data_IF_958389093738
#
_entry.id   IF_958389093738
#
_cell.length_a   1.000
_cell.length_b   1.000
_cell.length_c   1.000
_cell.angle_alpha   90.00
_cell.angle_beta   90.00
_cell.angle_gamma   90.00
#
_symmetry.space_group_name_H-M   'P 1'
#
loop_
_entity.id
_entity.type
_entity.pdbx_description
1 polymer ?
#
# COMPACT_ATOMS: atom_id res chain seq x y z
N UNK A 1 0.22 44.33 -6.89
CA UNK A 1 -0.88 43.95 -6.45
C UNK A 1 -0.32 41.90 -6.54
N UNK A 2 0.07 41.62 -5.33
CA UNK A 2 -0.65 39.93 -5.41
C UNK A 2 -1.72 39.58 -4.98
N UNK A 3 -2.54 39.20 -6.31
CA UNK A 3 -4.04 38.63 -5.92
C UNK A 3 -4.48 37.01 -5.99
N UNK A 4 -3.29 36.38 -5.57
CA UNK A 4 -3.65 34.77 -4.90
C UNK A 4 -3.09 34.80 -3.81
N UNK A 5 -3.76 33.92 -2.89
CA UNK A 5 -2.90 33.36 -1.66
C UNK A 5 -3.18 31.80 -1.54
N UNK A 6 -2.84 31.01 -1.26
CA UNK A 6 -2.75 29.42 -1.09
C UNK A 6 -2.71 29.71 0.13
N UNK A 7 -3.57 28.63 0.55
CA UNK A 7 -4.06 27.91 1.67
C UNK A 7 -3.43 26.33 1.83
N UNK A 8 -2.68 26.20 2.33
CA UNK A 8 -2.51 24.26 2.49
C UNK A 8 -3.43 24.03 4.37
N UNK A 9 -4.05 22.55 3.56
CA UNK A 9 -4.64 21.57 4.89
C UNK A 9 -3.94 20.72 5.08
N UNK A 10 -3.92 19.94 6.32
CA UNK A 10 -3.55 18.79 6.57
C UNK A 10 -4.41 17.79 5.74
N UNK A 11 -3.83 16.28 5.74
CA UNK A 11 -4.26 15.17 4.94
C UNK A 11 -5.64 14.78 5.90
N UNK A 12 -6.76 14.64 5.80
CA UNK A 12 -8.16 13.77 6.41
C UNK A 12 -7.95 13.06 5.72
N UNK A 13 -8.78 11.64 6.84
CA UNK A 13 -9.50 10.51 6.00
C UNK A 13 -10.61 10.23 6.64
N UNK A 14 -11.72 10.22 5.59
CA UNK A 14 -13.37 10.42 6.12
C UNK A 14 -13.42 8.76 6.96
N UNK A 15 -14.44 8.18 7.75
CA UNK A 15 -14.66 7.65 8.58
C UNK A 15 -15.53 6.69 7.52
N UNK A 16 -15.02 6.06 7.12
CA UNK A 16 -15.74 4.69 5.95
C UNK A 16 -15.81 3.10 6.68
N UNK A 17 -17.00 2.28 6.70
CA UNK A 17 -17.20 1.59 7.46
C UNK A 17 -16.50 0.56 6.10
N UNK A 18 -16.81 0.81 5.12
CA UNK A 18 -15.65 -0.18 3.41
C UNK A 18 -14.42 -0.36 3.91
N UNK A 19 -13.65 0.88 4.11
CA UNK A 19 -12.25 0.99 3.99
C UNK A 19 -11.56 0.24 5.24
N UNK A 20 -10.49 -0.93 4.35
CA UNK A 20 -10.17 -1.83 5.75
C UNK A 20 -8.68 -1.27 6.39
N UNK A 21 -8.48 -1.81 7.26
CA UNK A 21 -6.96 -1.71 7.87
C UNK A 21 -5.87 -1.74 6.79
N UNK A 22 -5.87 -2.55 6.23
CA UNK A 22 -4.92 -2.96 4.96
C UNK A 22 -4.99 -1.64 4.06
N UNK A 23 -6.16 -1.38 3.82
CA UNK A 23 -6.00 -0.11 2.70
C UNK A 23 -5.94 1.14 2.98
N UNK A 24 -5.74 1.66 4.63
CA UNK A 24 -5.78 2.42 5.33
C UNK A 24 -4.16 2.68 5.35
N UNK A 25 -3.36 1.29 5.80
CA UNK A 25 -1.95 1.44 5.85
C UNK A 25 -1.31 1.55 4.55
N UNK A 26 -1.75 0.84 3.62
CA UNK A 26 -1.16 0.90 2.15
C UNK A 26 -1.29 2.34 1.40
N UNK A 27 -2.00 3.04 1.86
CA UNK A 27 -2.45 4.47 1.47
C UNK A 27 -1.24 5.68 2.04
N UNK A 28 -0.73 5.00 3.16
CA UNK A 28 0.31 5.76 3.66
C UNK A 28 -0.22 6.57 5.33
N UNK A 29 -1.66 6.70 5.53
CA UNK A 29 -2.19 6.93 6.76
C UNK A 29 -1.89 6.94 7.88
N UNK A 30 -1.49 5.81 8.24
CA UNK A 30 -0.86 5.09 9.53
C UNK A 30 0.99 5.43 9.59
N UNK A 31 1.69 5.72 10.82
CA UNK A 31 2.74 5.36 11.10
C UNK A 31 3.08 4.22 10.90
N UNK A 32 3.92 3.43 10.28
CA UNK A 32 3.87 2.13 10.44
C UNK A 32 5.17 1.17 11.53
N UNK A 33 5.67 2.28 12.47
CA UNK A 33 5.72 2.16 13.70
C UNK A 33 5.34 1.96 14.74
N UNK A 34 3.55 1.74 14.77
CA UNK A 34 2.90 2.03 15.18
C UNK A 34 2.04 0.57 15.23
N UNK A 35 2.19 -0.26 14.21
CA UNK A 35 1.40 -1.34 13.79
C UNK A 35 2.23 -2.53 14.68
N UNK A 36 1.38 -3.10 15.34
CA UNK A 36 1.58 -3.94 16.17
C UNK A 36 2.09 -5.30 15.14
N UNK A 37 1.41 -5.94 14.44
CA UNK A 37 1.96 -6.66 13.26
C UNK A 37 1.70 -6.46 11.91
N UNK A 38 3.17 -5.86 12.01
CA UNK A 38 3.37 -5.86 10.62
C UNK A 38 3.33 -6.97 9.29
N UNK A 39 3.65 -7.84 9.14
CA UNK A 39 3.72 -8.86 8.77
C UNK A 39 2.81 -9.47 8.21
N UNK A 40 1.61 -8.97 8.74
CA UNK A 40 0.15 -9.26 8.44
C UNK A 40 -0.61 -8.93 6.89
N UNK A 41 0.25 -7.46 6.79
CA UNK A 41 0.31 -6.68 5.38
C UNK A 41 0.81 -6.93 4.41
N UNK A 42 1.76 -7.80 4.66
CA UNK A 42 2.95 -7.92 3.35
C UNK A 42 2.64 -8.57 2.84
N UNK A 43 1.95 -9.86 2.35
CA UNK A 43 0.72 -10.41 1.30
C UNK A 43 0.13 -9.43 0.29
N UNK A 44 -0.33 -8.25 1.15
CA UNK A 44 -1.29 -7.06 0.64
C UNK A 44 -0.29 -6.48 -0.46
N UNK A 45 1.05 -6.01 -0.54
CA UNK A 45 2.16 -5.98 -1.22
C UNK A 45 2.56 -6.66 -2.40
N UNK A 46 2.85 -7.62 -1.74
CA UNK A 46 3.14 -8.83 -2.98
C UNK A 46 1.75 -8.90 -3.82
N UNK A 47 0.94 -8.57 -3.32
CA UNK A 47 -0.11 -8.80 -4.50
C UNK A 47 -0.35 -7.11 -5.28
N UNK A 48 0.07 -6.33 -5.05
CA UNK A 48 -0.18 -4.95 -5.27
C UNK A 48 1.42 -4.49 -6.40
N UNK A 49 2.45 -5.52 -6.28
CA UNK A 49 3.63 -5.41 -6.82
C UNK A 49 4.18 -6.37 -7.46
N UNK A 50 4.73 -6.37 -8.83
CA UNK A 50 5.19 -7.54 -9.76
C UNK A 50 6.52 -7.62 -8.96
N UNK A 51 5.98 -8.95 -8.64
CA UNK A 51 7.27 -9.74 -8.53
C UNK A 51 8.92 -9.16 -8.99
N UNK A 52 8.87 -9.10 -10.01
CA UNK A 52 10.96 -8.64 -10.75
C UNK A 52 10.50 -7.41 -10.59
N UNK A 53 9.97 -6.16 -9.68
CA UNK A 53 10.50 -5.17 -9.36
C UNK A 53 10.91 -5.07 -7.82
N UNK A 54 10.40 -6.14 -7.30
CA UNK A 54 10.41 -6.30 -5.61
C UNK A 54 11.75 -7.82 -5.48
N UNK A 55 12.02 -8.23 -6.64
CA UNK A 55 13.25 -8.79 -6.79
C UNK A 55 14.91 -7.90 -7.53
N UNK A 56 14.42 -6.83 -7.90
CA UNK A 56 14.93 -5.77 -8.39
C UNK A 56 15.32 -5.03 -6.93
N UNK A 57 14.83 -4.86 -6.26
CA UNK A 57 14.37 -3.33 -5.03
C UNK A 57 15.69 -4.25 -3.86
N UNK A 58 15.00 -5.40 -4.01
CA UNK A 58 15.91 -6.08 -2.34
C UNK A 58 16.94 -7.06 -3.10
N UNK A 59 17.10 -7.29 -4.49
CA UNK A 59 18.03 -8.42 -5.06
C UNK A 59 17.76 -9.96 -4.21
N UNK A 60 16.81 -10.09 -4.00
CA UNK A 60 16.35 -11.27 -3.42
C UNK A 60 15.34 -11.80 -4.18
N UNK A 61 15.69 -13.77 -4.91
CA UNK A 61 15.14 -14.15 -5.37
C UNK A 61 14.27 -15.58 -5.15
N UNK A 62 13.22 -16.00 -5.59
CA UNK A 62 13.03 -17.39 -5.51
C UNK A 62 12.24 -17.80 -4.24
N UNK A 63 11.34 -16.71 -3.50
CA UNK A 63 10.32 -16.86 -2.62
C UNK A 63 9.04 -17.13 -3.03
N UNK A 64 8.10 -17.97 -2.27
CA UNK A 64 6.92 -18.09 -2.76
C UNK A 64 5.86 -17.78 -1.30
N UNK A 65 6.35 -17.50 -0.91
CA UNK A 65 5.48 -17.13 0.69
C UNK A 65 6.05 -15.35 0.89
N UNK A 66 5.11 -15.14 1.39
CA UNK A 66 5.50 -13.70 1.88
C UNK A 66 6.18 -13.76 3.25
N UNK A 67 6.43 -14.54 4.72
CA UNK A 67 7.45 -15.14 5.21
C UNK A 67 8.69 -15.54 5.01
N UNK A 68 8.83 -16.08 3.92
CA UNK A 68 10.26 -16.59 2.85
C UNK A 68 10.46 -15.09 2.80
N UNK A 69 9.93 -14.83 1.96
CA UNK A 69 10.37 -12.84 1.23
C UNK A 69 11.16 -12.07 2.19
N UNK A 70 10.48 -11.90 3.63
CA UNK A 70 10.70 -11.22 4.70
C UNK A 70 12.18 -12.37 5.62
N UNK A 71 12.05 -13.32 5.39
CA UNK A 71 13.33 -13.99 6.27
C UNK A 71 14.56 -13.89 4.88
N UNK A 72 14.05 -13.81 3.87
CA UNK A 72 15.29 -13.65 2.70
C UNK A 72 15.82 -12.50 2.72
N UNK A 73 15.11 -11.31 2.89
CA UNK A 73 15.75 -10.04 3.42
C UNK A 73 16.13 -9.74 4.63
N UNK A 74 15.84 -10.52 5.81
CA UNK A 74 16.07 -10.22 7.08
C UNK A 74 18.07 -11.03 6.88
N UNK A 75 18.05 -11.89 6.04
CA UNK A 75 19.46 -12.94 6.37
C UNK A 75 19.99 -12.13 5.48
N UNK A 76 19.85 -11.51 4.43
CA UNK A 76 20.61 -10.72 3.50
C UNK A 76 21.30 -9.35 4.12
N UNK A 77 20.09 -8.48 4.73
CA UNK A 77 20.13 -7.62 5.20
C UNK A 77 20.99 -7.60 6.96
N UNK A 78 21.42 -8.73 7.26
CA UNK A 78 21.86 -8.92 8.27
C UNK A 78 21.16 -8.75 9.90
N UNK A 79 19.75 -8.48 9.45
CA UNK A 79 19.07 -8.03 10.52
C UNK A 79 18.44 -9.29 11.25
N UNK A 80 19.04 -9.69 12.06
CA UNK A 80 18.86 -11.03 12.72
C UNK A 80 18.43 -10.96 14.34
N UNK A 81 17.61 -10.94 15.21
CA UNK A 81 17.66 -11.52 16.25
C UNK A 81 18.97 -11.89 17.18
N UNK A 82 18.35 -12.33 18.37
CA UNK A 82 19.60 -12.78 19.25
C UNK A 82 19.92 -14.28 19.48
N UNK A 83 20.31 -14.75 18.66
CA UNK A 83 20.25 -16.91 17.96
C UNK A 83 19.67 -16.73 16.78
N UNK A 84 20.22 -15.87 16.00
CA UNK A 84 20.37 -16.07 14.57
C UNK A 84 18.89 -16.39 13.90
N UNK A 85 17.69 -16.01 14.72
CA UNK A 85 15.96 -15.93 14.12
C UNK A 85 16.13 -13.94 13.59
N UNK A 86 15.30 -14.74 12.10
CA UNK A 86 15.02 -13.10 11.46
C UNK A 86 14.26 -11.95 12.21
N UNK A 87 14.80 -11.19 12.21
CA UNK A 87 13.95 -9.90 12.91
C UNK A 87 12.42 -9.45 11.41
N UNK A 88 11.62 -10.67 11.96
CA UNK A 88 10.45 -10.56 11.05
C UNK A 88 9.70 -9.24 11.00
N UNK A 89 9.31 -8.65 12.29
CA UNK A 89 8.76 -7.31 12.60
C UNK A 89 9.91 -6.02 12.03
N UNK A 90 10.98 -6.04 12.51
CA UNK A 90 11.20 -4.67 11.85
C UNK A 90 12.07 -4.64 10.13
N UNK A 91 11.91 -6.33 9.31
CA UNK A 91 11.50 -5.89 8.21
C UNK A 91 10.51 -5.65 7.71
N UNK A 92 9.74 -6.10 7.84
CA UNK A 92 8.43 -5.78 7.49
C UNK A 92 7.59 -4.31 7.72
N UNK A 93 7.84 -3.93 8.94
CA UNK A 93 7.86 -2.31 8.86
C UNK A 93 8.73 -1.37 7.89
N UNK A 94 9.89 -1.81 7.75
CA UNK A 94 10.92 -1.14 6.36
C UNK A 94 10.37 -1.57 4.63
N UNK A 95 9.64 -2.57 5.07
CA UNK A 95 9.11 -3.04 3.82
C UNK A 95 7.71 -2.03 3.03
N UNK A 96 7.15 -1.63 4.52
CA UNK A 96 6.18 -0.94 4.14
C UNK A 96 6.06 0.17 4.14
N UNK A 97 7.33 0.99 4.72
CA UNK A 97 7.99 2.22 4.67
C UNK A 97 8.42 2.68 3.34
N UNK A 98 8.92 1.63 2.77
CA UNK A 98 9.45 1.64 1.56
C UNK A 98 8.51 1.41 0.33
N UNK A 99 7.42 1.05 0.39
CA UNK A 99 6.22 0.44 -0.37
C UNK A 99 5.47 2.03 -0.82
N UNK A 100 5.60 2.54 0.69
CA UNK A 100 5.15 4.44 0.78
C UNK A 100 5.59 4.97 0.68
N UNK A 101 6.72 5.27 0.68
CA UNK A 101 8.20 6.24 -0.26
C UNK A 101 8.07 6.31 -1.54
N UNK A 102 7.49 4.68 -2.32
CA UNK A 102 7.84 4.59 -3.49
C UNK A 102 9.13 4.10 -3.68
N UNK A 103 9.98 3.21 -2.90
CA UNK A 103 10.93 3.09 -3.64
C UNK A 103 10.55 1.34 -4.17
N UNK A 104 9.93 1.28 -3.53
CA UNK A 104 8.94 -0.13 -4.75
C UNK A 104 8.10 0.23 -4.90
N UNK A 105 8.33 0.39 -7.15
CA UNK A 105 7.47 0.80 -8.38
C UNK A 105 6.17 0.06 -8.28
N UNK A 106 5.33 0.21 -7.90
CA UNK A 106 4.01 -0.22 -7.93
C UNK A 106 2.25 1.09 -8.44
N UNK A 107 1.31 0.58 -9.01
CA UNK A 107 0.59 1.56 -9.29
C UNK A 107 -0.95 0.96 -9.38
N UNK A 108 -1.75 1.34 -9.28
CA UNK A 108 -3.14 0.76 -10.08
C UNK A 108 -3.50 1.41 -11.13
N UNK A 109 -3.74 0.21 -12.22
CA UNK A 109 -4.18 1.03 -13.23
C UNK A 109 -5.45 1.52 -13.51
N UNK A 110 -5.74 2.74 -14.31
CA UNK A 110 -7.01 3.20 -14.90
C UNK A 110 -8.11 2.24 -14.85
N UNK A 111 -9.22 2.80 -14.80
CA UNK A 111 -10.09 2.12 -15.70
C UNK A 111 -10.11 2.02 -16.73
N UNK A 112 -10.33 0.99 -17.63
CA UNK A 112 -10.64 0.48 -19.03
C UNK A 112 -11.68 1.69 -20.27
N UNK A 113 -11.57 1.66 -21.05
CA UNK A 113 -12.31 2.85 -21.75
C UNK A 113 -13.85 2.56 -21.79
N UNK A 114 -13.83 1.54 -22.09
CA UNK A 114 -15.30 0.78 -22.09
C UNK A 114 -16.19 0.49 -20.20
N UNK A 115 -15.01 0.22 -19.47
CA UNK A 115 -15.26 0.16 -18.06
C UNK A 115 -15.84 1.73 -17.57
N UNK A 116 -15.30 2.91 -17.87
CA UNK A 116 -15.46 3.75 -18.14
C UNK A 116 -16.71 4.79 -18.84
N UNK A 117 -17.18 4.25 -19.43
CA UNK A 117 -18.62 4.21 -20.29
C UNK A 117 -19.75 3.48 -19.17
N UNK A 118 -19.63 2.11 -18.68
CA UNK A 118 -20.39 1.50 -17.73
C UNK A 118 -20.35 1.97 -16.58
N UNK A 119 -19.33 3.04 -15.84
CA UNK A 119 -19.04 3.58 -14.37
C UNK A 119 -19.89 5.13 -14.58
N UNK A 120 -19.60 5.57 -16.02
CA UNK A 120 -20.27 6.92 -16.13
C UNK A 120 -21.95 6.54 -16.20
N UNK A 121 -22.21 5.75 -17.08
CA UNK A 121 -24.27 5.02 -17.11
C UNK A 121 -24.17 4.58 -15.60
N UNK A 122 -23.62 4.24 -14.73
CA UNK A 122 -23.72 4.00 -13.20
C UNK A 122 -24.10 5.39 -12.41
N UNK A 123 -23.23 5.97 -12.44
CA UNK A 123 -23.09 7.29 -11.75
C UNK A 123 -24.26 8.03 -11.94
N UNK A 124 -24.77 8.05 -13.50
CA UNK A 124 -25.95 8.82 -14.03
C UNK A 124 -27.52 8.40 -13.85
N UNK A 125 -27.35 7.13 -13.54
CA UNK A 125 -28.41 6.50 -13.03
C UNK A 125 -28.53 6.65 -11.70
N UNK A 126 -27.28 6.39 -10.60
CA UNK A 126 -27.59 6.96 -9.56
C UNK A 126 -27.93 8.14 -9.16
N UNK A 127 -27.50 9.04 -9.91
CA UNK A 127 -27.60 10.42 -9.91
C UNK A 127 -29.27 10.92 -10.00
N UNK A 128 -29.77 10.28 -10.80
CA UNK A 128 -30.94 10.23 -11.52
C UNK A 128 -32.10 9.91 -10.47
N UNK A 129 -31.60 8.86 -9.36
CA UNK A 129 -32.77 7.96 -8.54
C UNK A 129 -32.32 8.92 -7.21
N UNK A 130 -31.61 9.99 -6.87
CA UNK A 130 -31.36 10.84 -5.96
C UNK A 130 -32.23 11.98 -6.11
N UNK A 131 -32.31 12.09 -7.31
CA UNK A 131 -33.38 13.78 -7.45
C UNK A 131 -34.62 13.42 -7.82
N UNK A 132 -35.21 12.12 -7.15
CA UNK A 132 -36.33 11.90 -7.29
C UNK A 132 -36.99 10.86 -5.89
N UNK A 133 -36.35 11.63 -5.21
CA UNK A 133 -36.79 11.21 -3.37
C UNK A 133 -36.59 13.02 -2.98
#
# INVERSE_FOLDING_TARGET
MKRIFLIDCPGIVPPSTKDSEEDILLRGVVRVEHVTTPEQYIPAVLKRCKKQYLERTYEVSGWNTATEFIEKIARKQGRLLKGGEPDESGVSKQILNDFNRGKIPWFVPPPEKDDEQKAREKNSKQALNVEAE
#
